data_IF_778443546734
#
_entry.id   IF_778443546734
#
_cell.length_a   1.000
_cell.length_b   1.000
_cell.length_c   1.000
_cell.angle_alpha   90.00
_cell.angle_beta   90.00
_cell.angle_gamma   90.00
#
_symmetry.space_group_name_H-M   'P 1'
#
loop_
_entity.id
_entity.type
_entity.pdbx_description
1 polymer ?
#
# COMPACT_ATOMS: atom_id res chain seq x y z
N UNK A 1 13.45 1.67 -2.19
CA UNK A 1 14.09 2.97 -2.30
C UNK A 1 13.04 3.73 -0.97
N UNK A 2 13.54 4.90 -0.90
CA UNK A 2 12.78 5.42 0.27
C UNK A 2 11.38 6.11 -0.24
N UNK A 3 11.27 6.23 -1.55
CA UNK A 3 10.30 7.03 -2.54
C UNK A 3 9.01 6.59 -2.26
N UNK A 4 9.24 5.09 -2.31
CA UNK A 4 7.99 3.71 -2.49
C UNK A 4 7.22 3.59 -0.34
N UNK A 5 8.50 3.93 0.19
CA UNK A 5 8.01 3.85 1.20
C UNK A 5 7.06 4.97 1.63
N UNK A 6 7.53 5.87 1.29
CA UNK A 6 7.05 7.43 1.93
C UNK A 6 5.39 7.12 1.12
N UNK A 7 5.57 6.50 -0.43
CA UNK A 7 4.14 6.59 -1.06
C UNK A 7 3.12 5.56 -0.05
N UNK A 8 3.94 4.83 0.09
CA UNK A 8 3.03 3.71 0.71
C UNK A 8 2.47 4.32 2.39
N UNK A 9 3.23 4.70 3.04
CA UNK A 9 3.15 5.27 4.08
C UNK A 9 1.93 6.22 4.22
N UNK A 10 1.94 7.36 2.92
CA UNK A 10 1.26 8.51 2.71
C UNK A 10 -0.26 7.48 2.45
N UNK A 11 -0.52 6.48 1.76
CA UNK A 11 -1.94 6.05 1.52
C UNK A 11 -2.17 5.22 2.37
N UNK A 12 -1.74 4.74 3.44
CA UNK A 12 -2.24 4.65 4.64
C UNK A 12 -2.95 5.73 5.55
N UNK A 13 -1.59 6.63 5.47
CA UNK A 13 -2.78 7.62 6.57
C UNK A 13 -3.75 8.41 5.86
N UNK A 14 -3.67 8.65 4.70
CA UNK A 14 -5.26 9.01 4.10
C UNK A 14 -6.22 8.16 3.66
N UNK A 15 -5.88 6.76 3.57
CA UNK A 15 -6.83 6.19 2.91
C UNK A 15 -6.86 4.70 3.57
N UNK A 16 -6.46 4.85 5.06
CA UNK A 16 -5.78 3.55 5.83
C UNK A 16 -7.22 2.61 5.86
N UNK A 17 -8.56 3.30 5.69
CA UNK A 17 -9.69 2.21 6.38
C UNK A 17 -9.92 1.64 4.67
N UNK A 18 -9.25 1.79 3.43
CA UNK A 18 -9.49 1.10 2.87
C UNK A 18 -8.90 0.02 2.72
N UNK A 19 -7.20 -0.11 3.17
CA UNK A 19 -6.56 -0.95 3.48
C UNK A 19 -6.28 -2.46 4.71
N UNK A 20 -6.43 -3.05 3.96
CA UNK A 20 -5.97 -4.36 5.36
C UNK A 20 -5.02 -5.29 5.73
N UNK A 21 -4.68 -6.43 6.20
CA UNK A 21 -3.66 -7.29 5.64
C UNK A 21 -3.57 -8.32 4.98
N UNK A 22 -4.25 -7.54 3.73
CA UNK A 22 -5.04 -8.86 2.65
C UNK A 22 -3.74 -8.26 1.76
N UNK A 23 -3.17 -8.64 1.28
CA UNK A 23 -2.13 -8.19 0.25
C UNK A 23 -2.44 -7.97 -1.18
N UNK A 24 -3.46 -9.19 -1.59
CA UNK A 24 -4.22 -8.97 -2.99
C UNK A 24 -5.03 -7.94 -2.84
N UNK A 25 -5.99 -7.68 -1.73
CA UNK A 25 -6.69 -6.37 -1.75
C UNK A 25 -6.09 -5.40 -1.77
N UNK A 26 -5.37 -4.87 -0.77
CA UNK A 26 -4.32 -4.03 -1.05
C UNK A 26 -3.95 -3.51 -2.61
N UNK A 27 -3.56 -4.37 -2.99
CA UNK A 27 -2.82 -4.27 -4.49
C UNK A 27 -3.87 -3.58 -5.44
N UNK A 28 -5.44 -3.76 -5.26
CA UNK A 28 -6.29 -3.51 -6.39
C UNK A 28 -6.72 -2.27 -5.43
N UNK A 29 -6.78 -1.70 -3.89
CA UNK A 29 -6.59 -0.45 -3.60
C UNK A 29 -5.41 0.16 -4.32
N UNK A 30 -3.86 -0.19 -4.19
CA UNK A 30 -3.52 0.88 -5.01
C UNK A 30 -3.24 1.05 -6.39
N UNK A 31 -3.89 0.17 -6.97
CA UNK A 31 -4.39 0.28 -8.70
C UNK A 31 -5.59 1.40 -8.89
N UNK A 32 -6.65 1.45 -8.01
CA UNK A 32 -7.33 1.72 -8.21
C UNK A 32 -6.89 3.54 -7.54
N UNK A 33 -6.26 3.77 -6.27
CA UNK A 33 -6.22 4.96 -5.48
C UNK A 33 -4.67 6.06 -6.53
N UNK A 34 -3.98 5.12 -7.04
CA UNK A 34 -3.03 5.79 -7.53
C UNK A 34 -3.01 5.40 -8.89
N UNK A 35 -1.88 6.60 -9.75
CA UNK A 35 -1.82 6.06 -11.43
C UNK A 35 -0.22 5.10 -11.46
N UNK A 36 -0.32 4.46 -10.51
CA UNK A 36 0.81 3.50 -10.43
C UNK A 36 0.74 2.43 -12.21
N UNK A 37 2.00 3.03 -13.34
CA UNK A 37 0.94 2.07 -14.39
C UNK A 37 2.38 0.54 -14.44
N UNK A 38 3.06 0.46 -13.44
CA UNK A 38 3.87 -0.86 -13.59
C UNK A 38 3.40 -1.58 -12.23
N UNK A 39 3.03 -2.89 -12.69
CA UNK A 39 2.32 -4.00 -12.02
C UNK A 39 3.85 -4.08 -10.41
N UNK A 40 5.39 -4.10 -11.51
CA UNK A 40 6.05 -4.54 -10.11
C UNK A 40 6.25 -3.12 -9.15
N UNK A 41 5.83 -2.00 -9.38
CA UNK A 41 5.95 -0.69 -8.46
C UNK A 41 4.64 -0.69 -7.59
N UNK A 42 3.21 -1.43 -8.02
CA UNK A 42 2.40 -1.28 -7.95
C UNK A 42 2.16 -2.50 -6.54
N UNK A 43 2.70 -3.50 -6.68
CA UNK A 43 3.01 -4.88 -5.90
C UNK A 43 4.06 -4.43 -4.60
N UNK A 44 5.21 -3.18 -5.14
CA UNK A 44 6.04 -3.03 -4.12
C UNK A 44 5.13 -1.99 -3.11
N UNK A 45 4.26 -0.98 -3.64
CA UNK A 45 3.66 -0.46 -2.47
C UNK A 45 3.03 -1.20 -1.84
N UNK A 46 1.79 -2.10 -2.80
CA UNK A 46 1.46 -3.34 -1.79
C UNK A 46 1.89 -3.49 -0.97
N UNK A 47 2.76 -4.08 -1.10
CA UNK A 47 3.79 -4.75 -0.13
C UNK A 47 3.71 -3.88 1.38
N UNK A 48 4.50 -3.03 1.38
CA UNK A 48 4.44 -2.06 2.12
C UNK A 48 3.57 -1.82 3.01
N UNK A 49 2.29 -1.45 2.12
CA UNK A 49 1.15 -1.29 2.77
C UNK A 49 0.92 -2.16 3.92
N UNK A 50 0.72 -3.40 3.46
CA UNK A 50 0.40 -4.58 3.97
C UNK A 50 1.60 -5.03 5.05
N UNK A 51 2.46 -4.76 4.91
CA UNK A 51 3.29 -5.24 6.34
C UNK A 51 3.08 -3.54 7.35
N UNK A 52 2.54 -2.43 6.80
CA UNK A 52 2.43 -1.43 7.85
C UNK A 52 1.47 -1.77 8.35
N UNK A 53 0.35 -2.51 7.96
CA UNK A 53 -0.83 -2.78 8.88
C UNK A 53 -0.58 -3.66 9.60
N UNK A 54 -0.02 -4.87 9.23
CA UNK A 54 0.42 -5.91 10.09
C UNK A 54 1.25 -5.43 11.55
N UNK A 55 2.09 -4.18 11.05
CA UNK A 55 2.49 -4.09 12.32
C UNK A 55 2.33 -3.11 13.29
N UNK A 56 0.64 -2.79 12.90
CA UNK A 56 0.28 -1.56 14.00
C UNK A 56 -1.01 -2.52 14.48
N UNK A 57 -0.95 -3.74 14.47
CA UNK A 57 -2.26 -4.32 15.43
C UNK A 57 -1.73 -4.42 16.19
N UNK A 58 -0.38 -4.66 17.37
CA UNK A 58 -0.19 -4.71 18.63
C UNK A 58 -0.68 -3.97 19.59
#
# INVERSE_FOLDING_TARGET
>A
PSFIKIRAIRLVEEHGEKFTDDFDHNKKMVEELTDVSTKKLRNWIAGYVTRYRQRRTD
#
